data_IF_091825963359
#
_entry.id   IF_091825963359
#
_cell.length_a   1.000
_cell.length_b   1.000
_cell.length_c   1.000
_cell.angle_alpha   90.00
_cell.angle_beta   90.00
_cell.angle_gamma   90.00
#
_symmetry.space_group_name_H-M   'P 1'
#
loop_
_entity.id
_entity.type
_entity.pdbx_description
1 polymer ?
#
# COMPACT_ATOMS: atom_id res chain seq x y z
N UNK A 1 3.92 -28.96 -22.60
CA UNK A 1 3.09 -27.76 -23.16
C UNK A 1 2.94 -26.44 -21.57
N UNK A 2 3.55 -25.43 -22.03
CA UNK A 2 3.42 -24.54 -21.22
C UNK A 2 2.18 -23.49 -21.73
N UNK A 3 1.35 -23.76 -20.45
CA UNK A 3 0.19 -23.02 -20.81
C UNK A 3 0.42 -21.53 -20.18
N UNK A 4 -0.01 -20.47 -21.17
CA UNK A 4 0.58 -19.24 -21.11
C UNK A 4 -0.40 -18.84 -19.84
N UNK A 5 -0.09 -18.21 -18.65
CA UNK A 5 -0.75 -17.82 -17.63
C UNK A 5 -1.61 -16.61 -17.88
N UNK A 6 -2.82 -16.78 -17.89
CA UNK A 6 -3.74 -14.92 -18.75
C UNK A 6 -3.33 -14.43 -17.76
N UNK A 7 -2.84 -13.28 -18.58
CA UNK A 7 -2.95 -12.36 -17.86
C UNK A 7 -5.01 -11.74 -17.47
N UNK A 8 -4.65 -10.81 -16.30
CA UNK A 8 -6.83 -10.32 -15.83
C UNK A 8 -6.67 -9.60 -17.15
N UNK A 9 -7.98 -9.91 -17.71
CA UNK A 9 -8.71 -8.95 -18.77
C UNK A 9 -8.74 -7.37 -18.19
N UNK A 10 -8.82 -7.33 -16.69
CA UNK A 10 -8.74 -6.51 -16.31
C UNK A 10 -7.08 -5.34 -17.04
N UNK A 11 -6.80 -5.77 -17.10
CA UNK A 11 -5.20 -4.52 -17.60
C UNK A 11 -5.04 -4.81 -19.47
N UNK A 12 -5.62 -5.86 -20.35
CA UNK A 12 -5.83 -5.44 -21.35
C UNK A 12 -7.35 -4.13 -21.92
N UNK A 13 -6.66 -2.81 -22.23
CA UNK A 13 -7.17 -1.71 -22.24
C UNK A 13 -7.82 -2.11 -24.02
N UNK A 14 -8.49 -3.20 -24.17
CA UNK A 14 -9.22 -3.52 -25.43
C UNK A 14 -10.69 -3.18 -24.71
N UNK A 15 -11.18 -1.82 -24.96
CA UNK A 15 -12.59 -1.68 -24.75
C UNK A 15 -14.00 -2.44 -24.70
N UNK A 16 -14.12 -3.34 -25.64
CA UNK A 16 -15.55 -3.98 -25.73
C UNK A 16 -15.90 -4.65 -24.58
N UNK A 17 -15.22 -5.16 -23.28
CA UNK A 17 -15.51 -5.87 -22.38
C UNK A 17 -15.50 -4.83 -20.96
N UNK A 18 -16.58 -5.05 -20.18
CA UNK A 18 -16.61 -4.59 -18.90
C UNK A 18 -17.05 -5.81 -17.91
N UNK A 19 -16.15 -5.72 -16.63
CA UNK A 19 -16.32 -6.49 -15.74
C UNK A 19 -17.04 -5.98 -15.06
N UNK A 20 -17.82 -7.14 -14.20
CA UNK A 20 -18.65 -6.95 -13.22
C UNK A 20 -17.92 -6.59 -11.94
N UNK A 21 -17.86 -5.70 -11.21
CA UNK A 21 -17.10 -5.63 -9.90
C UNK A 21 -17.80 -6.34 -8.78
N UNK A 22 -19.33 -7.08 -8.44
CA UNK A 22 -19.48 -8.06 -7.67
C UNK A 22 -19.33 -9.32 -7.78
N UNK A 23 -19.29 -9.70 -9.22
CA UNK A 23 -19.25 -11.53 -9.40
C UNK A 23 -18.44 -11.47 -9.89
N UNK A 24 -17.05 -10.92 -11.15
CA UNK A 24 -16.66 -11.08 -11.59
C UNK A 24 -16.57 -10.87 -13.21
N UNK A 25 -17.81 -11.10 -13.90
CA UNK A 25 -18.41 -11.49 -15.07
C UNK A 25 -18.16 -10.71 -15.83
N UNK A 26 -17.71 -10.71 -17.01
CA UNK A 26 -17.54 -9.84 -18.18
C UNK A 26 -18.88 -10.19 -19.10
N UNK A 27 -18.66 -8.53 -19.04
CA UNK A 27 -20.18 -8.69 -19.78
C UNK A 27 -19.83 -7.56 -21.12
N UNK A 28 -20.87 -7.53 -22.00
CA UNK A 28 -20.79 -6.23 -23.00
C UNK A 28 -20.75 -4.47 -22.56
N UNK A 29 -19.72 -3.79 -23.29
CA UNK A 29 -19.68 -2.83 -22.85
C UNK A 29 -21.08 -1.74 -22.86
N UNK A 30 -21.69 -2.32 -23.80
CA UNK A 30 -23.55 -1.53 -24.01
C UNK A 30 -24.44 -1.99 -22.31
N UNK A 31 -23.63 -2.84 -22.03
CA UNK A 31 -24.80 -3.68 -20.90
C UNK A 31 -24.56 -3.28 -19.51
N UNK A 32 -26.24 -2.27 -18.94
CA UNK A 32 -25.92 -1.42 -17.34
C UNK A 32 -26.06 -2.47 -16.86
N UNK A 33 -26.66 -3.89 -17.00
CA UNK A 33 -27.11 -4.40 -15.51
C UNK A 33 -26.28 -5.73 -15.59
N UNK A 34 -25.32 -6.54 -14.93
CA UNK A 34 -24.62 -7.70 -14.80
C UNK A 34 -26.04 -8.76 -15.51
N UNK A 35 -25.61 -9.68 -16.46
CA UNK A 35 -26.41 -10.92 -17.26
C UNK A 35 -26.13 -12.22 -15.96
N UNK A 36 -25.27 -11.88 -14.97
CA UNK A 36 -25.11 -13.19 -13.80
C UNK A 36 -25.86 -12.46 -12.69
N UNK A 37 -25.25 -11.48 -12.11
CA UNK A 37 -25.80 -11.22 -10.61
C UNK A 37 -26.96 -10.15 -10.90
N UNK A 38 -27.13 -9.85 -12.01
CA UNK A 38 -28.29 -8.36 -12.38
C UNK A 38 -28.03 -7.26 -11.17
N UNK A 39 -26.86 -7.45 -10.83
CA UNK A 39 -26.39 -5.71 -10.04
C UNK A 39 -26.28 -4.87 -11.64
N UNK A 40 -26.36 -3.46 -11.29
CA UNK A 40 -26.23 -2.45 -12.28
C UNK A 40 -24.28 -2.70 -12.10
N UNK A 41 -24.24 -2.62 -13.87
CA UNK A 41 -22.93 -2.34 -14.51
C UNK A 41 -22.71 -0.80 -14.56
N UNK A 42 -23.04 0.14 -14.01
CA UNK A 42 -23.23 1.54 -14.17
C UNK A 42 -21.43 1.41 -13.74
N UNK A 43 -20.59 2.25 -14.58
CA UNK A 43 -19.45 2.74 -14.51
C UNK A 43 -20.17 3.77 -13.01
N UNK A 44 -19.30 3.08 -11.95
CA UNK A 44 -19.07 4.31 -10.82
C UNK A 44 -17.64 5.23 -11.01
N UNK A 45 -18.25 6.16 -12.57
CA UNK A 45 -16.90 7.00 -12.41
C UNK A 45 -17.07 8.00 -11.97
N UNK A 46 -16.97 7.34 -10.65
CA UNK A 46 -16.75 8.12 -9.14
C UNK A 46 -15.43 7.68 -8.15
N UNK A 47 -14.06 8.59 -7.79
CA UNK A 47 -13.17 8.05 -7.21
C UNK A 47 -13.08 6.87 -6.35
N UNK A 48 -14.42 6.40 -5.90
CA UNK A 48 -14.34 5.33 -4.82
C UNK A 48 -14.49 4.11 -5.63
N UNK A 49 -15.24 4.18 -6.85
CA UNK A 49 -15.01 2.93 -7.89
C UNK A 49 -13.09 2.98 -8.52
N UNK A 50 -13.13 3.84 -8.60
CA UNK A 50 -11.59 3.77 -9.10
C UNK A 50 -10.46 3.00 -7.73
N UNK A 51 -10.91 3.84 -6.87
CA UNK A 51 -10.08 3.87 -5.55
C UNK A 51 -10.19 2.03 -4.99
N UNK A 52 -11.84 1.65 -5.23
CA UNK A 52 -11.56 0.05 -4.82
C UNK A 52 -11.05 -0.61 -5.69
N UNK A 53 -11.12 -0.49 -7.54
CA UNK A 53 -10.50 -1.05 -8.37
C UNK A 53 -8.97 -1.07 -8.56
N UNK A 54 -8.49 -0.22 -7.96
CA UNK A 54 -6.92 -0.14 -7.55
C UNK A 54 -6.53 -0.70 -6.59
N UNK A 55 -7.09 -0.97 -5.44
CA UNK A 55 -6.97 -2.01 -4.45
C UNK A 55 -6.78 -3.05 -4.30
N UNK A 56 -7.96 -3.71 -5.70
CA UNK A 56 -8.27 -4.85 -5.74
C UNK A 56 -7.03 -5.35 -6.84
N UNK A 57 -6.91 -4.48 -7.79
CA UNK A 57 -5.02 -5.04 -8.60
C UNK A 57 -3.93 -4.91 -7.65
N UNK A 58 -3.96 -4.00 -6.48
CA UNK A 58 -2.60 -3.72 -5.68
C UNK A 58 -2.98 -5.58 -4.85
N UNK A 59 -4.15 -5.97 -3.97
CA UNK A 59 -4.02 -6.78 -3.12
C UNK A 59 -3.84 -7.99 -4.20
N UNK A 60 -4.29 -8.10 -5.30
CA UNK A 60 -3.98 -8.94 -6.74
C UNK A 60 -2.57 -9.70 -6.80
N UNK A 61 -2.03 -8.68 -7.21
CA UNK A 61 -0.70 -8.61 -7.20
C UNK A 61 0.21 -8.81 -6.19
N UNK A 62 -0.09 -8.04 -5.30
CA UNK A 62 0.04 -9.18 -3.95
C UNK A 62 0.56 -10.16 -3.26
N UNK A 63 -1.00 -10.93 -4.00
CA UNK A 63 -1.12 -12.35 -4.11
C UNK A 63 -0.78 -12.95 -4.57
N UNK A 64 -0.08 -12.55 -5.84
CA UNK A 64 0.99 -13.46 -6.75
C UNK A 64 2.31 -13.46 -6.56
N UNK A 65 2.73 -12.53 -6.04
CA UNK A 65 4.12 -11.87 -5.40
C UNK A 65 4.35 -12.62 -4.78
N UNK A 66 3.25 -13.13 -3.31
CA UNK A 66 3.98 -14.18 -2.11
C UNK A 66 3.63 -15.52 -2.65
N UNK A 67 3.13 -15.62 -3.74
CA UNK A 67 2.75 -17.48 -4.43
C UNK A 67 4.13 -17.51 -4.88
N UNK A 68 4.85 -16.28 -5.46
CA UNK A 68 5.83 -16.50 -6.49
C UNK A 68 7.24 -16.69 -5.33
N UNK A 69 6.95 -16.03 -4.64
CA UNK A 69 8.36 -16.35 -3.34
C UNK A 69 8.10 -17.77 -2.99
N UNK A 70 6.68 -18.30 -2.58
CA UNK A 70 6.28 -19.59 -1.83
C UNK A 70 6.80 -20.89 -2.40
N UNK A 71 6.74 -20.30 -3.97
CA UNK A 71 7.19 -21.31 -5.13
C UNK A 71 8.32 -21.94 -5.53
N UNK A 72 9.48 -21.49 -4.41
CA UNK A 72 11.29 -21.51 -4.81
C UNK A 72 12.08 -20.73 -4.64
N UNK A 73 11.96 -19.32 -4.08
CA UNK A 73 13.13 -18.24 -4.49
C UNK A 73 12.71 -17.75 -3.30
N UNK A 74 13.97 -17.63 -2.17
CA UNK A 74 14.02 -17.40 -0.82
C UNK A 74 14.60 -15.61 -1.02
N UNK A 75 13.74 -15.01 -1.44
CA UNK A 75 14.22 -13.46 -1.59
C UNK A 75 13.27 -12.65 -2.11
N UNK A 76 13.15 -11.46 -1.21
CA UNK A 76 13.11 -10.06 -1.36
C UNK A 76 12.04 -9.19 -1.60
N UNK A 77 10.44 -9.78 -1.87
CA UNK A 77 9.99 -8.76 -2.53
C UNK A 77 9.05 -7.84 -1.27
N UNK A 78 9.07 -7.96 0.32
CA UNK A 78 9.03 -6.74 1.41
C UNK A 78 9.87 -6.27 2.40
N UNK A 79 11.25 -6.23 1.53
CA UNK A 79 12.30 -4.89 2.42
C UNK A 79 12.00 -3.63 2.36
N UNK A 80 11.86 -3.16 1.00
CA UNK A 80 11.29 -1.86 0.45
C UNK A 80 9.78 -1.04 1.39
N UNK A 81 9.04 -1.61 1.06
CA UNK A 81 7.83 -1.49 1.76
C UNK A 81 7.86 -1.58 3.11
N UNK A 82 8.32 -2.65 3.67
CA UNK A 82 8.75 -2.54 5.57
C UNK A 82 10.09 -1.86 5.67
N UNK A 83 10.93 -1.36 4.87
CA UNK A 83 11.94 -0.30 4.99
C UNK A 83 11.27 1.10 5.00
N UNK A 84 10.36 1.51 4.22
CA UNK A 84 9.48 2.67 3.93
C UNK A 84 8.48 2.98 5.19
N UNK A 85 8.15 2.08 5.49
CA UNK A 85 7.32 1.60 6.63
C UNK A 85 8.33 2.60 8.33
N UNK A 86 9.28 1.56 8.26
CA UNK A 86 9.98 2.08 9.67
C UNK A 86 10.50 3.44 9.27
N UNK A 87 10.69 3.80 7.84
CA UNK A 87 11.43 5.04 7.74
C UNK A 87 10.37 6.39 7.98
N UNK A 88 8.95 6.22 7.92
CA UNK A 88 7.83 7.17 8.27
C UNK A 88 7.80 7.05 9.46
N UNK A 89 7.66 6.10 10.30
CA UNK A 89 8.05 5.99 11.55
C UNK A 89 8.77 6.51 12.20
N UNK A 90 9.67 6.25 12.12
CA UNK A 90 11.28 6.85 12.01
C UNK A 90 11.29 8.62 12.27
N UNK A 91 11.15 9.25 10.97
CA UNK A 91 10.47 10.87 10.59
C UNK A 91 9.97 10.85 11.67
N UNK A 92 8.28 11.07 11.91
CA UNK A 92 7.40 10.99 12.68
C UNK A 92 7.60 11.33 14.25
N UNK A 93 8.60 9.79 14.81
CA UNK A 93 8.92 9.95 16.15
C UNK A 93 10.17 11.27 16.14
N UNK A 94 10.99 11.80 15.26
CA UNK A 94 12.13 12.57 14.87
C UNK A 94 11.39 13.86 15.48
N UNK A 95 10.29 14.10 14.03
CA UNK A 95 9.72 15.17 14.03
C UNK A 95 8.65 15.51 15.41
N UNK A 96 7.92 14.75 15.92
CA UNK A 96 7.57 14.88 17.00
C UNK A 96 8.08 15.16 18.27
N UNK A 97 9.20 14.54 18.43
CA UNK A 97 10.19 15.26 19.42
C UNK A 97 10.84 16.33 19.23
N UNK A 98 11.26 17.00 17.88
CA UNK A 98 12.24 18.73 17.70
C UNK A 98 10.28 19.09 18.27
N UNK A 99 9.22 18.94 18.17
CA UNK A 99 8.04 19.73 17.80
C UNK A 99 7.63 20.12 19.57
N UNK A 100 7.96 18.78 20.54
CA UNK A 100 7.94 18.82 22.01
C UNK A 100 9.23 19.68 22.37
N UNK A 101 10.34 19.78 22.28
CA UNK A 101 11.54 19.91 22.57
C UNK A 101 11.50 21.57 22.13
N UNK A 102 10.77 21.90 21.06
CA UNK A 102 10.54 23.54 20.87
C UNK A 102 9.78 23.98 21.73
N UNK A 103 8.50 23.63 22.14
CA UNK A 103 7.49 23.77 23.24
C UNK A 103 7.62 23.84 24.77
N UNK A 104 9.02 22.95 24.80
CA UNK A 104 9.83 22.59 26.27
C UNK A 104 10.55 23.82 26.50
N UNK A 105 10.99 24.47 25.70
CA UNK A 105 11.35 25.70 25.64
C UNK A 105 10.84 26.99 26.31
N UNK A 106 9.96 26.83 25.68
CA UNK A 106 8.99 27.93 25.39
C UNK A 106 7.93 27.80 27.01
N UNK A 107 8.12 26.77 27.47
CA UNK A 107 7.09 26.24 28.67
C UNK A 107 7.69 26.12 29.79
N UNK A 108 9.27 26.06 29.43
CA UNK A 108 10.28 25.63 30.70
C UNK A 108 9.85 24.25 31.20
N UNK A 109 9.22 23.43 30.35
CA UNK A 109 8.59 22.03 31.07
C UNK A 109 10.10 21.06 31.27
N UNK A 110 10.45 20.17 32.09
CA UNK A 110 11.08 19.35 32.19
C UNK A 110 10.62 18.22 31.75
N UNK A 111 9.56 17.30 32.01
CA UNK A 111 8.87 16.50 31.52
C UNK A 111 8.81 16.35 29.80
N UNK A 112 8.31 17.41 29.48
CA UNK A 112 8.01 17.53 27.95
C UNK A 112 9.52 17.57 27.36
N UNK A 113 10.66 18.08 28.18
CA UNK A 113 11.66 18.01 27.37
C UNK A 113 12.51 17.08 27.67
N UNK A 114 12.21 15.83 28.80
CA UNK A 114 12.44 14.31 28.40
C UNK A 114 11.76 13.49 27.36
N UNK A 115 10.58 13.56 27.29
CA UNK A 115 9.83 12.56 26.31
C UNK A 115 10.47 13.71 25.43
N UNK A 116 10.32 14.96 24.50
CA UNK A 116 11.04 15.20 23.49
C UNK A 116 12.32 14.88 22.95
N UNK A 117 13.16 14.60 23.82
CA UNK A 117 14.66 13.86 23.64
C UNK A 117 14.62 12.09 24.25
N UNK A 118 13.73 11.66 24.55
CA UNK A 118 13.49 9.83 24.10
C UNK A 118 12.92 9.74 22.40
N UNK A 119 11.46 10.54 22.50
CA UNK A 119 11.34 10.51 20.95
C UNK A 119 12.26 10.18 19.88
N UNK A 120 13.39 12.16 19.89
CA UNK A 120 14.41 11.85 18.82
C UNK A 120 15.33 11.20 19.41
N UNK A 121 15.80 10.42 20.52
CA UNK A 121 16.53 9.59 20.32
C UNK A 121 16.47 8.35 19.41
N UNK A 122 14.97 8.00 19.90
CA UNK A 122 14.78 6.64 19.22
C UNK A 122 13.93 6.83 18.06
N UNK A 123 13.76 8.02 17.25
CA UNK A 123 13.40 7.81 15.98
C UNK A 123 14.84 8.09 15.00
N UNK A 124 15.49 8.81 15.60
CA UNK A 124 17.07 9.03 15.73
C UNK A 124 17.43 7.28 15.06
N UNK A 125 17.80 6.42 15.84
CA UNK A 125 17.65 5.57 16.10
C UNK A 125 17.32 4.22 14.84
N UNK A 126 16.34 4.38 14.90
CA UNK A 126 15.03 3.56 14.09
C UNK A 126 16.01 4.23 12.69
N UNK A 127 16.10 5.47 12.46
CA UNK A 127 16.30 6.45 10.86
C UNK A 127 17.90 5.41 10.39
N UNK A 128 18.85 5.51 12.04
CA UNK A 128 20.19 4.94 11.89
C UNK A 128 20.29 3.37 11.09
N UNK A 129 19.00 2.68 11.60
CA UNK A 129 19.39 1.21 11.76
C UNK A 129 18.52 1.29 10.13
N UNK A 130 17.79 1.82 9.93
CA UNK A 130 17.71 1.82 8.96
C UNK A 130 18.26 2.29 7.37
N UNK A 131 19.31 3.28 7.16
CA UNK A 131 20.10 3.84 6.61
C UNK A 131 21.51 2.53 6.60
N UNK A 132 21.78 1.98 7.63
CA UNK A 132 22.94 0.43 7.80
C UNK A 132 22.09 -0.28 7.28
N UNK A 133 20.90 -0.73 6.96
CA UNK A 133 20.48 -1.89 6.34
C UNK A 133 20.00 -1.73 5.25
N UNK A 134 19.72 -0.24 4.49
CA UNK A 134 19.58 0.05 3.33
C UNK A 134 20.93 -0.30 2.56
N UNK A 135 22.33 -0.14 3.53
CA UNK A 135 23.96 0.17 2.47
C UNK A 135 24.35 -1.58 2.35
N UNK A 136 23.92 -2.27 2.94
CA UNK A 136 24.57 -3.97 2.44
C UNK A 136 23.81 -4.46 1.70
#
# INVERSE_FOLDING_TARGET
MNKPEKEPTLLNRNQDVKLCLNCGFPNRSADTTCMYCKTSLVEDSGLVAWARHTFYVLKWRWQLNQRREASGRPGSGLPVLKGLGYFLVGVGFSGAGIYLFTGAIDENSFTNFVIALLLFLYGGFILKTLLTATRK
#
